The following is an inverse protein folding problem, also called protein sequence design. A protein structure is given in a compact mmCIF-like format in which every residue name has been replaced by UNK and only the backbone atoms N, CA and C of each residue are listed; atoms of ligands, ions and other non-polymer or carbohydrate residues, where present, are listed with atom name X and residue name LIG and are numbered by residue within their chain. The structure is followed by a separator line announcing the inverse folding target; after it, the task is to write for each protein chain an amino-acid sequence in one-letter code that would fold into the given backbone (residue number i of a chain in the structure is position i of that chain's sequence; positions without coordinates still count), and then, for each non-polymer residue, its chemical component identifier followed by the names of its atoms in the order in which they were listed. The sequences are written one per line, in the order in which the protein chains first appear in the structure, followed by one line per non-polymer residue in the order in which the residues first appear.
data_IF_807234586354
#
_entry.id   IF_807234586354
#
_cell.length_a   1.000
_cell.length_b   1.000
_cell.length_c   1.000
_cell.angle_alpha   90.00
_cell.angle_beta   90.00
_cell.angle_gamma   90.00
#
_symmetry.space_group_name_H-M   'P 1'
#
loop_
_entity.id
_entity.type
_entity.pdbx_description
1 polymer ?
#
# COMPACT_ATOMS: atom_id res chain seq x y z
N UNK A 1 -16.33 17.70 -15.88
CA UNK A 1 -16.51 16.29 -15.51
C UNK A 1 -16.51 15.78 -14.00
N UNK A 2 -17.40 16.44 -13.67
CA UNK A 2 -17.60 15.85 -12.15
C UNK A 2 -17.82 14.64 -11.88
N UNK A 3 -18.48 13.65 -12.38
CA UNK A 3 -18.82 12.48 -12.34
C UNK A 3 -18.06 10.91 -11.79
N UNK A 4 -16.40 11.43 -12.51
CA UNK A 4 -15.50 10.84 -13.08
C UNK A 4 -14.70 11.24 -11.51
N UNK A 5 -14.77 12.46 -11.01
CA UNK A 5 -14.27 13.00 -9.46
C UNK A 5 -14.59 12.06 -8.26
N UNK A 6 -16.35 11.29 -8.26
CA UNK A 6 -16.86 10.95 -7.03
C UNK A 6 -16.87 9.30 -7.26
N UNK A 7 -15.99 8.93 -8.67
CA UNK A 7 -15.92 7.30 -8.30
C UNK A 7 -15.10 6.84 -7.58
N UNK A 8 -14.15 7.81 -7.24
CA UNK A 8 -12.90 7.37 -6.17
C UNK A 8 -13.16 6.95 -4.60
N UNK A 9 -13.87 8.33 -4.28
CA UNK A 9 -14.36 8.22 -3.06
C UNK A 9 -15.71 7.13 -2.65
N UNK A 10 -16.54 6.88 -4.09
CA UNK A 10 -17.48 5.82 -3.90
C UNK A 10 -16.95 4.15 -3.71
N UNK A 11 -15.52 4.13 -4.14
CA UNK A 11 -15.03 3.10 -4.00
C UNK A 11 -14.30 2.94 -3.07
N UNK A 12 -13.56 4.14 -2.28
CA UNK A 12 -12.90 3.86 -0.94
C UNK A 12 -14.25 3.56 0.09
N UNK A 13 -15.20 4.24 -0.42
CA UNK A 13 -16.21 3.83 1.19
C UNK A 13 -16.76 2.34 0.57
N UNK A 14 -17.49 2.27 -0.35
CA UNK A 14 -18.46 1.05 -0.81
C UNK A 14 -16.95 -0.49 -0.87
N UNK A 15 -15.53 -0.16 -0.96
CA UNK A 15 -15.03 -1.56 -0.78
C UNK A 15 -13.76 -1.50 0.52
N UNK A 16 -12.64 -0.29 0.07
CA UNK A 16 -11.43 -0.37 1.09
C UNK A 16 -12.23 -0.13 2.60
N UNK A 17 -12.68 0.27 3.02
CA UNK A 17 -13.30 0.30 4.08
C UNK A 17 -13.96 -0.77 4.37
N UNK A 18 -15.16 -1.84 3.90
CA UNK A 18 -15.14 -2.85 4.16
C UNK A 18 -14.02 -3.73 4.40
N UNK A 19 -13.21 -3.92 3.36
CA UNK A 19 -11.79 -4.55 3.34
C UNK A 19 -10.91 -4.86 4.19
N UNK A 20 -11.01 -3.39 4.85
CA UNK A 20 -10.28 -2.82 5.94
C UNK A 20 -10.81 -3.28 7.24
N UNK A 21 -11.92 -3.19 7.43
CA UNK A 21 -12.72 -3.26 8.38
C UNK A 21 -12.68 -4.50 8.70
N UNK A 22 -13.17 -5.74 7.87
CA UNK A 22 -13.31 -6.87 7.91
C UNK A 22 -11.70 -7.68 8.15
N UNK A 23 -10.59 -7.37 7.86
CA UNK A 23 -9.23 -7.08 8.20
C UNK A 23 -8.62 -6.94 9.58
N UNK A 24 -9.05 -6.15 10.00
CA UNK A 24 -9.17 -5.43 11.57
C UNK A 24 -10.26 -6.54 12.56
N UNK A 25 -11.33 -7.00 12.19
CA UNK A 25 -12.36 -7.90 12.93
C UNK A 25 -12.00 -9.54 12.99
N UNK A 26 -11.07 -9.72 11.72
CA UNK A 26 -10.11 -11.01 11.69
C UNK A 26 -8.86 -10.78 12.59
N UNK A 27 -8.19 -10.05 12.97
CA UNK A 27 -7.23 -9.63 13.54
C UNK A 27 -7.74 -9.87 15.26
N UNK A 28 -8.56 -8.73 15.28
CA UNK A 28 -9.42 -8.76 16.92
C UNK A 28 -9.60 -10.50 17.00
N UNK A 29 -10.46 -11.30 16.30
CA UNK A 29 -10.84 -12.60 17.13
C UNK A 29 -9.77 -13.70 16.65
N UNK A 30 -8.65 -13.62 15.56
CA UNK A 30 -7.43 -14.78 15.90
C UNK A 30 -6.36 -13.96 16.98
N UNK A 31 -6.64 -12.77 17.73
CA UNK A 31 -5.69 -12.28 19.01
C UNK A 31 -6.90 -13.21 20.05
N UNK A 32 -8.29 -12.73 19.93
CA UNK A 32 -9.05 -13.83 21.14
C UNK A 32 -9.03 -15.52 21.20
N UNK A 33 -9.00 -15.75 19.82
CA UNK A 33 -8.60 -17.03 20.15
C UNK A 33 -6.99 -17.84 20.38
N UNK A 34 -6.02 -17.31 20.02
CA UNK A 34 -4.72 -17.53 20.94
C UNK A 34 -4.96 -17.30 22.45
N UNK A 35 -5.65 -15.78 23.07
CA UNK A 35 -6.14 -15.79 24.12
C UNK A 35 -7.40 -16.69 24.86
N UNK A 36 -7.83 -17.68 24.11
CA UNK A 36 -8.66 -18.41 24.48
C UNK A 36 -9.81 -17.15 25.40
N UNK A 37 -10.38 -16.74 25.12
CA UNK A 37 -11.19 -15.72 25.47
C UNK A 37 -12.60 -16.48 25.07
N UNK A 38 -13.03 -16.91 23.81
CA UNK A 38 -13.93 -17.16 22.87
C UNK A 38 -13.84 -18.43 21.89
N UNK A 39 -14.67 -19.26 21.91
CA UNK A 39 -14.76 -20.30 21.02
C UNK A 39 -14.66 -20.24 19.76
N UNK A 40 -13.60 -20.04 19.06
CA UNK A 40 -13.18 -19.06 17.75
C UNK A 40 -12.88 -20.26 16.83
N UNK A 41 -12.81 -20.36 15.34
CA UNK A 41 -12.28 -21.62 14.71
C UNK A 41 -11.11 -21.49 14.74
N UNK A 42 -10.27 -22.52 14.12
CA UNK A 42 -8.92 -22.52 13.90
C UNK A 42 -8.56 -21.75 12.03
N UNK A 43 -9.37 -21.62 11.28
CA UNK A 43 -9.28 -20.87 9.91
C UNK A 43 -9.32 -19.69 10.24
N UNK A 44 -9.83 -18.48 11.44
CA UNK A 44 -9.72 -16.97 11.39
C UNK A 44 -8.30 -16.46 11.31
N UNK A 45 -6.93 -16.85 11.91
CA UNK A 45 -6.02 -16.79 11.94
C UNK A 45 -5.64 -16.81 10.29
N UNK A 46 -6.07 -17.81 9.65
CA UNK A 46 -5.28 -17.95 8.42
C UNK A 46 -6.08 -17.10 7.22
N UNK A 47 -7.46 -16.97 7.64
CA UNK A 47 -8.18 -15.81 6.56
C UNK A 47 -8.09 -14.19 7.04
N UNK A 48 -7.61 -14.00 8.26
CA UNK A 48 -7.23 -12.87 8.43
C UNK A 48 -5.69 -12.23 7.32
N UNK A 49 -4.70 -13.65 7.76
CA UNK A 49 -3.52 -13.52 6.99
C UNK A 49 -3.77 -13.10 5.55
N UNK A 50 -4.78 -14.19 4.84
CA UNK A 50 -5.13 -13.80 3.60
C UNK A 50 -5.71 -12.56 2.97
N UNK A 51 -6.58 -11.92 4.01
CA UNK A 51 -7.20 -10.32 3.76
C UNK A 51 -6.16 -9.66 3.82
N UNK A 52 -5.34 -9.75 4.86
CA UNK A 52 -3.75 -9.16 4.38
C UNK A 52 -3.22 -8.64 3.17
N UNK A 53 -2.39 -10.13 2.44
CA UNK A 53 -2.81 -10.21 1.07
C UNK A 53 -2.89 -9.73 0.39
N UNK A 54 -4.22 -10.00 0.51
CA UNK A 54 -5.25 -9.18 -0.49
C UNK A 54 -5.38 -7.45 -0.19
N UNK A 55 -5.41 -6.92 0.86
CA UNK A 55 -5.48 -5.67 0.72
C UNK A 55 -3.77 -5.34 0.59
N UNK A 56 -2.73 -5.58 0.76
CA UNK A 56 -1.65 -5.29 0.52
C UNK A 56 -1.24 -5.29 -1.10
N UNK A 57 -2.00 -6.09 -1.71
CA UNK A 57 -2.08 -6.03 -2.85
C UNK A 57 -2.88 -5.26 -4.01
N UNK A 58 -3.80 -4.96 -3.52
CA UNK A 58 -4.74 -3.95 -3.42
C UNK A 58 -4.50 -2.72 -3.21
N UNK A 59 -3.20 -2.37 -2.40
CA UNK A 59 -2.56 -1.20 -1.82
C UNK A 59 -1.71 -0.78 -3.12
N UNK A 60 0.04 -1.72 -2.97
CA UNK A 60 0.30 -1.93 -4.32
C UNK A 60 -0.06 -1.49 -5.69
N UNK A 61 -1.00 -2.03 -5.92
CA UNK A 61 -1.87 -1.70 -7.39
C UNK A 61 -2.44 0.13 -7.22
N UNK A 62 -2.97 -0.07 -6.72
CA UNK A 62 -3.38 1.91 -6.20
C UNK A 62 -2.44 2.45 -6.34
N UNK A 63 -1.41 2.08 -5.84
CA UNK A 63 -0.20 3.15 -5.62
C UNK A 63 0.63 3.44 -7.57
N UNK A 64 0.33 1.96 -8.13
CA UNK A 64 1.11 2.01 -9.19
C UNK A 64 0.08 2.61 -10.71
N UNK A 65 -1.26 2.23 -9.94
CA UNK A 65 -2.09 3.44 -10.40
C UNK A 65 -1.74 4.54 -10.82
N UNK A 66 -2.04 5.19 -9.68
CA UNK A 66 -1.50 7.25 -9.31
C UNK A 66 -0.19 7.18 -9.85
N UNK A 67 0.29 6.65 -9.90
CA UNK A 67 1.90 6.85 -10.37
C UNK A 67 1.81 6.84 -11.89
N UNK A 68 1.12 6.02 -12.37
CA UNK A 68 0.86 6.31 -14.06
C UNK A 68 -0.29 7.09 -14.31
N UNK A 69 -1.17 7.38 -13.55
CA UNK A 69 -1.97 8.68 -13.52
C UNK A 69 -1.48 10.04 -13.71
N UNK A 70 -0.52 10.15 -12.91
CA UNK A 70 0.49 11.48 -12.44
C UNK A 70 1.28 11.68 -13.50
N UNK A 71 1.92 10.61 -14.09
CA UNK A 71 2.71 10.52 -15.33
C UNK A 71 1.97 10.50 -16.91
N UNK A 72 0.85 10.08 -16.76
CA UNK A 72 -0.08 10.43 -18.04
C UNK A 72 -0.58 11.77 -18.20
N UNK A 73 -0.78 12.70 -17.16
CA UNK A 73 -1.48 13.88 -16.68
C UNK A 73 0.23 14.57 -17.12
N UNK A 74 0.98 14.55 -16.62
CA UNK A 74 2.34 15.53 -16.40
C UNK A 74 2.47 15.55 -18.41
N UNK A 75 2.28 14.42 -18.71
CA UNK A 75 2.40 14.18 -20.49
C UNK A 75 1.52 14.90 -21.13
N UNK A 76 0.23 14.42 -20.91
CA UNK A 76 -0.75 15.67 -21.04
C UNK A 76 -0.75 17.31 -21.27
N UNK A 77 0.00 17.58 -20.01
CA UNK A 77 0.32 19.40 -19.94
C UNK A 77 1.55 19.44 -20.49
N UNK A 78 2.31 18.59 -21.20
CA UNK A 78 3.58 18.86 -22.12
C UNK A 78 4.83 18.46 -21.74
N UNK A 79 5.07 17.69 -20.39
CA UNK A 79 6.53 17.29 -20.24
C UNK A 79 6.48 15.94 -20.41
N UNK A 80 7.82 15.17 -20.74
CA UNK A 80 8.72 15.22 -21.82
C UNK A 80 8.49 15.72 -22.80
N UNK A 81 9.42 15.94 -23.41
CA UNK A 81 9.56 16.19 -25.42
C UNK A 81 8.51 14.79 -26.08
N UNK A 82 8.57 14.82 -26.40
CA UNK A 82 7.96 13.70 -27.74
C UNK A 82 8.50 12.45 -27.43
N UNK A 83 9.93 13.09 -28.07
CA UNK A 83 10.72 11.37 -28.31
C UNK A 83 11.01 11.15 -26.87
N UNK A 84 11.27 11.75 -25.81
CA UNK A 84 11.79 10.84 -24.59
C UNK A 84 10.26 10.06 -23.69
N UNK A 85 8.87 10.70 -24.14
CA UNK A 85 7.48 9.28 -23.82
C UNK A 85 7.93 7.94 -24.12
N UNK A 86 7.95 7.98 -25.75
CA UNK A 86 8.11 6.64 -25.60
C UNK A 86 9.06 5.36 -24.44
N UNK A 87 10.76 6.16 -24.45
CA UNK A 87 11.54 5.21 -23.53
C UNK A 87 11.11 5.26 -22.31
N UNK A 88 10.22 6.40 -21.83
CA UNK A 88 9.75 6.76 -20.21
C UNK A 88 8.53 5.60 -20.16
N UNK A 89 7.43 5.34 -20.95
CA UNK A 89 6.65 4.52 -21.12
C UNK A 89 7.39 3.05 -20.78
N UNK A 90 8.04 2.37 -21.69
CA UNK A 90 8.82 1.41 -21.38
C UNK A 90 9.56 1.28 -20.09
N UNK A 91 9.80 2.00 -19.72
CA UNK A 91 11.32 2.15 -18.40
C UNK A 91 9.71 1.92 -17.30
N UNK A 92 8.62 3.07 -16.96
CA UNK A 92 7.59 2.74 -16.17
C UNK A 92 7.15 1.63 -16.51
N UNK A 93 6.48 1.14 -17.16
CA UNK A 93 5.68 -0.30 -17.20
C UNK A 93 6.66 -0.99 -17.49
N UNK A 94 7.99 -1.39 -17.30
CA UNK A 94 8.97 -2.69 -17.06
C UNK A 94 9.14 -2.88 -15.50
N UNK A 95 9.50 -1.25 -15.24
CA UNK A 95 9.34 -1.39 -13.34
C UNK A 95 7.97 -1.31 -13.01
N UNK A 96 6.79 -1.23 -12.99
CA UNK A 96 5.37 -1.73 -12.74
C UNK A 96 5.66 -3.00 -12.32
N UNK A 97 5.84 -3.68 -13.60
CA UNK A 97 6.25 -5.47 -13.96
C UNK A 97 6.96 -5.71 -12.74
N UNK A 98 8.04 -5.10 -12.64
CA UNK A 98 9.42 -5.39 -11.74
C UNK A 98 8.38 -5.59 -10.52
N UNK A 99 7.89 -4.13 -10.26
CA UNK A 99 6.85 -4.25 -8.16
C UNK A 99 5.98 -5.21 -8.55
N UNK A 100 5.79 -5.52 -9.77
CA UNK A 100 4.00 -6.78 -9.49
C UNK A 100 4.54 -8.06 -9.29
N UNK A 101 5.76 -8.23 -9.94
CA UNK A 101 6.51 -9.72 -10.38
C UNK A 101 7.35 -10.08 -8.67
N UNK A 102 7.67 -8.72 -8.10
CA UNK A 102 8.71 -8.89 -6.54
C UNK A 102 7.45 -9.12 -5.69
N UNK A 103 5.86 -8.62 -5.63
CA UNK A 103 5.25 -9.03 -4.83
C UNK A 103 4.73 -10.54 -5.42
N UNK A 104 4.47 -10.65 -6.31
CA UNK A 104 4.77 -12.12 -6.59
C UNK A 104 5.30 -13.17 -5.72
N UNK A 105 6.58 -12.75 -6.26
CA UNK A 105 7.97 -13.30 -5.50
C UNK A 105 7.94 -13.02 -3.65
N UNK A 106 7.11 -12.48 -3.33
CA UNK A 106 6.63 -12.38 -1.99
C UNK A 106 5.69 -13.33 -1.58
N UNK A 107 4.87 -13.48 -2.45
CA UNK A 107 3.44 -14.44 -1.91
C UNK A 107 3.77 -16.02 -2.34
N UNK A 108 4.84 -16.44 -3.41
CA UNK A 108 5.57 -17.40 -3.59
C UNK A 108 6.37 -18.05 -2.36
N UNK A 109 6.96 -17.35 -1.75
CA UNK A 109 8.56 -17.47 -1.59
C UNK A 109 7.89 -18.35 0.32
N UNK A 110 8.00 -18.99 0.52
CA UNK A 110 8.46 -19.53 2.18
C UNK A 110 8.88 -18.96 3.07
N UNK A 111 10.32 -18.86 2.63
CA UNK A 111 11.26 -18.66 4.12
C UNK A 111 11.69 -17.20 4.04
N UNK A 112 11.39 -16.58 5.70
CA UNK A 112 11.26 -15.50 5.67
C UNK A 112 12.57 -14.36 5.46
N UNK A 113 13.62 -14.97 5.28
CA UNK A 113 14.43 -13.65 5.03
C UNK A 113 14.07 -13.93 3.24
N UNK A 114 14.11 -14.23 2.87
CA UNK A 114 13.56 -14.40 1.39
C UNK A 114 12.42 -13.77 1.03
N UNK A 115 11.42 -13.85 1.79
CA UNK A 115 10.11 -13.01 2.12
C UNK A 115 10.44 -11.19 2.17
N UNK A 116 11.17 -11.08 3.55
CA UNK A 116 11.99 -9.56 3.37
C UNK A 116 12.24 -9.34 2.30
N UNK A 117 13.20 -9.70 1.71
CA UNK A 117 14.04 -9.38 0.41
C UNK A 117 12.76 -8.87 -0.88
N UNK A 118 12.24 -9.93 -0.90
CA UNK A 118 10.78 -9.74 -1.93
C UNK A 118 10.29 -8.42 -1.67
N UNK A 119 9.85 -8.16 -0.65
CA UNK A 119 9.33 -7.17 0.03
C UNK A 119 9.73 -6.39 -0.08
N UNK A 120 11.32 -6.01 -0.05
CA UNK A 120 11.88 -4.51 0.54
C UNK A 120 12.21 -4.74 -1.30
N UNK A 121 12.78 -5.60 -2.50
CA UNK A 121 12.84 -5.18 -3.89
C UNK A 121 11.39 -4.36 -3.97
N UNK A 122 10.29 -4.89 -4.08
CA UNK A 122 9.04 -4.40 -3.90
C UNK A 122 8.87 -2.84 -3.41
N UNK A 123 9.14 -2.86 -2.40
CA UNK A 123 8.80 -1.32 -1.74
C UNK A 123 9.69 -0.19 -2.33
N UNK A 124 11.50 -0.59 -2.86
CA UNK A 124 12.28 -0.01 -3.23
C UNK A 124 11.58 0.03 -4.95
N UNK A 125 11.12 -0.54 -5.95
CA UNK A 125 10.61 -0.44 -6.86
C UNK A 125 9.11 0.67 -6.92
N UNK A 126 8.42 0.64 -5.92
CA UNK A 126 7.73 1.85 -5.57
C UNK A 126 8.40 3.12 -5.43
N UNK A 127 9.45 3.16 -4.25
CA UNK A 127 10.01 4.37 -4.11
C UNK A 127 10.96 5.28 -5.39
N UNK A 128 11.23 3.82 -6.40
CA UNK A 128 12.02 4.34 -7.63
C UNK A 128 11.06 5.29 -8.36
N UNK A 129 9.90 4.31 -8.83
CA UNK A 129 8.79 4.78 -9.45
C UNK A 129 8.09 6.27 -8.74
N UNK A 130 7.89 6.26 -7.74
CA UNK A 130 7.43 7.60 -7.45
C UNK A 130 8.72 8.68 -7.50
N UNK A 131 9.80 8.82 -7.31
CA UNK A 131 11.20 9.45 -7.33
C UNK A 131 11.16 10.16 -8.75
N UNK A 132 10.14 9.67 -9.89
CA UNK A 132 10.42 10.26 -10.95
C UNK A 132 9.92 12.07 -10.86
N UNK A 133 10.04 12.76 -11.60
CA UNK A 133 10.03 14.19 -11.63
C UNK A 133 8.24 14.32 -11.80
N UNK A 134 7.74 13.39 -12.85
CA UNK A 134 6.16 13.91 -13.15
C UNK A 134 5.35 13.38 -11.82
N UNK A 135 5.56 12.57 -10.64
CA UNK A 135 5.19 12.32 -9.79
C UNK A 135 4.74 13.36 -8.50
N UNK A 136 3.83 14.03 -8.37
CA UNK A 136 3.42 15.18 -6.96
C UNK A 136 4.12 14.24 -5.68
N UNK A 137 5.03 15.18 -5.42
CA UNK A 137 5.35 14.56 -3.59
C UNK A 137 5.01 15.67 -3.11
N UNK A 138 4.65 17.17 -3.19
CA UNK A 138 4.53 18.65 -2.53
C UNK A 138 5.90 18.43 -1.79
N UNK A 139 6.35 18.25 -1.08
CA UNK A 139 7.63 18.19 -0.43
C UNK A 139 8.48 16.67 0.05
N UNK A 140 9.69 17.07 -0.25
CA UNK A 140 10.41 15.82 0.11
C UNK A 140 11.23 15.77 0.94
N UNK A 141 11.00 16.95 2.03
CA UNK A 141 11.60 17.01 3.54
C UNK A 141 10.55 16.18 4.45
N UNK A 142 11.01 15.32 5.30
CA UNK A 142 9.58 15.18 6.30
C UNK A 142 10.09 16.00 7.47
N UNK A 143 10.59 17.26 7.53
CA UNK A 143 10.41 18.37 8.35
C UNK A 143 9.51 19.53 8.10
N UNK A 144 9.15 19.11 6.98
CA UNK A 144 7.63 20.14 6.66
C UNK A 144 6.67 19.62 6.38
N UNK A 145 5.33 20.18 6.74
CA UNK A 145 4.10 19.90 6.94
C UNK A 145 3.63 19.19 5.65
N UNK A 146 4.02 20.14 4.98
CA UNK A 146 3.90 19.41 3.59
C UNK A 146 3.68 17.86 2.96
N UNK A 147 4.88 17.52 3.45
CA UNK A 147 5.80 16.03 3.37
C UNK A 147 4.63 15.35 4.02
N UNK A 148 3.92 15.53 5.15
CA UNK A 148 3.09 14.46 5.76
C UNK A 148 1.59 14.90 5.31
N UNK A 149 1.44 15.61 4.31
CA UNK A 149 -0.10 15.89 3.90
C UNK A 149 0.07 15.25 2.12
N UNK A 150 1.15 14.36 1.89
CA UNK A 150 1.71 14.13 0.26
C UNK A 150 0.85 12.67 0.23
N UNK A 151 0.15 12.50 -0.93
CA UNK A 151 -0.14 11.20 -0.90
C UNK A 151 0.68 9.88 -1.15
N UNK A 152 2.05 10.63 -2.01
CA UNK A 152 3.22 10.11 -2.41
C UNK A 152 3.61 9.27 -1.22
N UNK A 153 4.32 10.11 0.18
CA UNK A 153 4.98 9.88 0.88
C UNK A 153 3.92 8.79 2.05
N UNK A 154 2.86 9.05 2.01
CA UNK A 154 1.49 8.62 3.07
C UNK A 154 1.67 7.29 2.15
N UNK A 155 1.07 7.20 0.79
CA UNK A 155 1.09 5.69 -0.38
C UNK A 155 1.65 4.87 0.37
N UNK A 156 3.58 5.35 0.07
CA UNK A 156 4.48 4.56 -0.32
C UNK A 156 4.85 4.14 1.64
N UNK A 157 4.61 4.98 2.51
CA UNK A 157 4.85 4.24 3.64
C UNK A 157 3.92 3.24 3.83
N UNK A 158 2.52 3.51 3.82
CA UNK A 158 1.79 2.61 3.86
C UNK A 158 1.82 0.99 3.05
N UNK A 159 2.28 1.06 1.86
CA UNK A 159 2.45 0.09 1.07
C UNK A 159 3.89 -0.76 1.88
N UNK A 160 4.96 0.15 1.95
CA UNK A 160 5.85 -0.49 2.90
C UNK A 160 5.78 -1.47 4.13
N UNK A 161 4.84 -0.55 5.19
CA UNK A 161 4.47 -1.53 6.40
C UNK A 161 3.51 -2.70 6.27
N UNK A 162 2.23 -2.47 5.02
CA UNK A 162 1.86 -4.19 4.68
C UNK A 162 2.69 -4.93 3.78
N UNK A 163 3.41 -4.54 2.92
CA UNK A 163 4.61 -5.37 3.03
C UNK A 163 5.58 -5.96 3.58
N UNK A 164 6.18 -5.45 4.98
CA UNK A 164 6.72 -5.76 5.88
C UNK A 164 5.68 -6.85 6.43
N UNK A 165 4.61 -6.56 6.49
CA UNK A 165 3.84 -7.31 7.57
C UNK A 165 3.44 -8.54 7.07
N UNK A 166 2.94 -8.20 5.32
CA UNK A 166 2.90 -9.89 4.93
C UNK A 166 4.53 -10.69 5.13
N UNK A 167 5.63 -10.27 4.78
CA UNK A 167 6.92 -10.47 5.03
C UNK A 167 7.33 -11.16 5.95
N UNK A 168 6.52 -10.86 7.51
CA UNK A 168 7.25 -10.92 8.81
C UNK A 168 5.82 -12.02 9.08
N UNK A 169 4.48 -12.57 8.31
CA UNK A 169 3.34 -13.37 8.47
C UNK A 169 4.07 -14.36 9.35
N UNK A 170 5.22 -15.29 9.18
CA UNK A 170 5.83 -16.69 9.45
C UNK A 170 6.33 -16.70 10.90
N UNK A 171 6.40 -15.68 11.15
CA UNK A 171 7.26 -15.24 12.51
C UNK A 171 6.25 -14.64 13.61
N UNK A 172 5.18 -14.08 13.51
CA UNK A 172 4.51 -13.40 14.04
C UNK A 172 3.64 -14.41 15.52
N UNK A 173 3.82 -15.64 14.92
CA UNK A 173 2.87 -16.84 15.41
C UNK A 173 4.25 -17.65 16.45
N UNK A 174 5.42 -16.88 16.25
CA UNK A 174 6.54 -17.95 16.73
C UNK A 174 7.43 -16.76 17.59
N UNK A 175 7.52 -15.80 17.74
CA UNK A 175 8.04 -14.43 18.67
C UNK A 175 7.41 -13.84 19.25
N UNK A 176 7.14 -13.44 20.34
CA UNK A 176 6.15 -12.61 20.61
C UNK A 176 6.85 -11.00 20.76
N UNK A 177 7.82 -10.47 20.57
CA UNK A 177 8.97 -9.35 19.65
C UNK A 177 7.62 -9.55 18.04
N UNK A 178 8.03 -10.00 17.15
CA UNK A 178 7.14 -10.55 15.76
C UNK A 178 5.81 -9.77 16.38
N UNK A 179 5.17 -10.23 16.84
CA UNK A 179 4.04 -10.23 17.63
C UNK A 179 3.24 -8.50 17.69
N UNK A 180 4.35 -7.61 18.38
CA UNK A 180 4.08 -6.68 18.81
C UNK A 180 4.44 -6.04 17.89
N UNK A 181 5.36 -6.18 17.40
CA UNK A 181 6.09 -5.18 15.80
C UNK A 181 4.24 -5.02 14.76
N UNK A 182 4.18 -6.68 14.71
CA UNK A 182 3.02 -6.42 13.44
C UNK A 182 1.89 -5.70 14.26
N UNK A 183 1.70 -5.96 15.63
CA UNK A 183 0.52 -4.74 16.18
C UNK A 183 0.95 -3.25 15.92
N UNK A 184 1.86 -2.92 16.49
CA UNK A 184 2.67 -1.34 16.56
C UNK A 184 1.77 -1.12 14.56
N UNK A 185 2.65 -2.11 13.54
CA UNK A 185 2.61 -1.72 12.43
C UNK A 185 0.68 -1.11 12.18
N UNK A 186 0.04 -2.44 12.11
CA UNK A 186 -1.16 -2.53 11.98
C UNK A 186 -1.45 -1.02 12.16
N UNK A 187 -1.30 -0.57 13.60
CA UNK A 187 -2.12 0.48 14.10
C UNK A 187 -1.18 1.91 12.85
N UNK A 188 -0.25 1.71 12.86
CA UNK A 188 0.54 3.12 12.13
C UNK A 188 -0.36 2.93 11.00
N UNK A 189 -0.54 1.25 9.93
CA UNK A 189 -1.43 1.49 8.69
C UNK A 189 -2.89 2.26 8.96
N UNK A 190 -3.56 1.65 10.20
CA UNK A 190 -4.39 2.12 10.30
C UNK A 190 -4.93 3.81 10.23
N UNK A 191 -3.62 4.33 10.90
CA UNK A 191 -3.45 6.23 10.73
C UNK A 191 -3.34 6.73 9.46
N UNK A 192 -2.07 5.50 9.18
CA UNK A 192 -2.12 6.24 7.89
C UNK A 192 -2.97 6.25 6.67
N UNK A 193 -3.99 5.00 7.01
CA UNK A 193 -5.25 5.14 6.10
C UNK A 193 -6.22 5.86 6.37
N UNK A 194 -6.43 6.24 7.40
CA UNK A 194 -7.17 7.56 8.18
C UNK A 194 -6.81 9.00 7.39
N UNK A 195 -5.81 8.94 7.47
CA UNK A 195 -5.05 10.60 6.92
C UNK A 195 -5.00 10.42 5.79
N UNK A 196 -4.67 9.19 5.04
CA UNK A 196 -5.40 9.39 3.31
C UNK A 196 -6.65 9.43 2.87
N UNK A 197 -7.40 9.29 3.60
CA UNK A 197 -8.82 8.92 3.29
C UNK A 197 -9.29 10.52 3.71
N UNK A 198 -8.86 11.08 4.88
CA UNK A 198 -9.02 12.44 4.68
C UNK A 198 -8.35 13.57 3.94
N UNK A 199 -7.58 13.25 3.64
CA UNK A 199 -6.50 14.14 2.45
C UNK A 199 -6.50 14.25 1.13
N UNK A 200 -7.17 12.67 1.09
CA UNK A 200 -8.30 12.29 -0.27
C UNK A 200 -9.42 13.52 -0.86
N UNK A 201 -10.15 13.35 0.18
CA UNK A 201 -11.61 13.90 0.40
C UNK A 201 -11.32 15.25 -0.19
N UNK A 202 -10.31 16.41 0.39
CA UNK A 202 -9.51 17.31 -0.03
C UNK A 202 -9.19 17.57 -1.01
N UNK A 203 -8.97 16.86 -1.53
CA UNK A 203 -8.27 17.34 -2.93
C UNK A 203 -9.42 16.91 -4.39
N UNK A 204 -10.33 16.38 -3.79
CA UNK A 204 -11.61 16.23 -4.46
C UNK A 204 -12.18 17.58 -4.78
N UNK A 205 -12.12 17.67 -3.45
CA UNK A 205 -13.05 19.34 -2.91
C UNK A 205 -11.80 20.88 -3.32
N UNK A 206 -10.63 20.81 -3.92
CA UNK A 206 -10.07 21.53 -4.18
C UNK A 206 -9.20 21.30 -5.81
N UNK A 207 -9.60 20.18 -6.66
CA UNK A 207 -9.09 20.23 -7.85
C UNK A 207 -10.42 20.42 -8.45
#
# INVERSE_FOLDING_TARGET
MQGFALLHPVLIILFVYPVVGATIRLGILARERRLQINPIPPTVPIEHADHGRWLTGAVVLAVLIAFGHDVASAWAEGMPAAADRAAGLAGILLASIGVAAAYGGLLRTGRTGRRLLWAFACWVGLLVLGAQPEVERLADSPLHLAFWQSHYWGGVLLAGMLLLSVALQKEIGRRDAMRRLHVVINVLVALLLATQAITGTRDLLLG
#
